data_IF_882056198521
#
_entry.id   IF_882056198521
#
_cell.length_a   1.000
_cell.length_b   1.000
_cell.length_c   1.000
_cell.angle_alpha   90.00
_cell.angle_beta   90.00
_cell.angle_gamma   90.00
#
_symmetry.space_group_name_H-M   'P 1'
#
loop_
_entity.id
_entity.type
_entity.pdbx_description
1 polymer ?
#
# COMPACT_ATOMS: atom_id res chain seq x y z
N UNK A 1 21.26 -9.09 23.42
CA UNK A 1 21.92 -8.21 22.95
C UNK A 1 22.58 -8.78 21.58
N UNK A 2 22.45 -7.62 20.62
CA UNK A 2 23.06 -8.57 19.18
C UNK A 2 24.67 -7.82 19.74
N UNK A 3 25.80 -8.26 19.50
CA UNK A 3 27.33 -7.84 19.28
C UNK A 3 27.48 -6.57 18.44
N UNK A 4 27.89 -5.38 18.85
CA UNK A 4 28.58 -4.48 18.29
C UNK A 4 28.66 -3.90 16.54
N UNK A 5 29.41 -5.41 16.74
CA UNK A 5 29.95 -5.92 14.76
C UNK A 5 28.36 -5.56 14.09
N UNK A 6 26.81 -5.74 14.54
CA UNK A 6 25.65 -6.44 13.80
C UNK A 6 25.38 -4.96 13.92
N UNK A 7 25.45 -4.17 14.66
CA UNK A 7 24.80 -2.76 14.46
C UNK A 7 24.34 -2.40 13.77
N UNK A 8 25.56 -2.09 12.27
CA UNK A 8 25.04 -1.52 11.37
C UNK A 8 24.05 -1.88 10.46
N UNK A 9 23.92 -3.37 10.82
CA UNK A 9 22.86 -4.21 9.97
C UNK A 9 21.39 -4.40 10.31
N UNK A 10 21.27 -4.28 11.80
CA UNK A 10 20.43 -4.22 12.77
C UNK A 10 20.07 -2.83 12.03
N UNK A 11 20.34 -1.42 12.02
CA UNK A 11 20.09 -0.38 12.18
C UNK A 11 19.78 -0.17 10.77
N UNK A 12 19.91 -0.42 9.46
CA UNK A 12 19.53 -0.32 8.56
C UNK A 12 18.51 -1.58 8.60
N UNK A 13 18.24 -2.82 8.57
CA UNK A 13 16.57 -3.66 8.51
C UNK A 13 15.66 -2.73 9.29
N UNK A 14 16.07 -2.21 10.42
CA UNK A 14 14.86 -1.16 11.52
C UNK A 14 14.51 -0.19 10.69
N UNK A 15 15.32 0.60 9.39
CA UNK A 15 15.19 1.38 8.75
C UNK A 15 14.18 1.33 7.29
N UNK A 16 14.46 -0.29 7.01
CA UNK A 16 13.74 -0.79 5.69
C UNK A 16 12.27 -0.85 6.74
N UNK A 17 12.69 -1.56 7.84
CA UNK A 17 11.23 -1.94 8.17
C UNK A 17 9.89 -0.62 8.68
N UNK A 18 10.71 0.38 9.18
CA UNK A 18 9.75 1.70 9.37
C UNK A 18 9.46 2.36 8.26
N UNK A 19 9.70 1.91 7.08
CA UNK A 19 8.93 2.55 5.37
C UNK A 19 7.84 1.32 5.49
N UNK A 20 7.28 0.63 6.27
CA UNK A 20 5.96 0.03 6.22
C UNK A 20 5.31 0.47 7.14
N UNK A 21 5.50 1.18 7.85
CA UNK A 21 4.42 1.30 9.32
C UNK A 21 3.37 1.98 8.75
N UNK A 22 2.08 2.03 9.18
CA UNK A 22 1.09 2.42 8.48
C UNK A 22 0.15 1.86 7.68
N UNK A 23 0.59 0.71 6.95
CA UNK A 23 0.09 -0.39 5.76
C UNK A 23 -0.52 -1.60 6.93
N UNK A 24 -1.10 -1.18 7.72
CA UNK A 24 -2.14 -1.60 8.72
C UNK A 24 -1.48 -2.08 9.64
N UNK A 25 -0.17 -2.00 10.25
CA UNK A 25 0.68 -1.95 11.54
C UNK A 25 1.39 -1.00 12.19
N UNK A 26 1.21 -0.37 13.09
CA UNK A 26 2.25 0.39 13.82
C UNK A 26 3.41 -0.16 14.09
N UNK A 27 3.55 -1.42 14.40
CA UNK A 27 5.03 -1.66 14.27
C UNK A 27 5.41 -2.95 13.09
N UNK A 28 6.55 -2.54 12.78
CA UNK A 28 6.88 -3.98 11.67
C UNK A 28 8.09 -4.10 12.27
N UNK A 29 8.28 -5.92 12.06
CA UNK A 29 9.76 -6.46 12.58
C UNK A 29 9.96 -6.68 10.98
N UNK A 30 11.40 -6.81 11.08
CA UNK A 30 11.99 -6.93 9.71
C UNK A 30 11.74 -8.11 9.26
N UNK A 31 12.19 -9.21 10.16
CA UNK A 31 12.12 -11.18 9.83
C UNK A 31 10.69 -11.17 9.03
N UNK A 32 9.81 -10.37 9.03
CA UNK A 32 8.33 -11.17 8.95
C UNK A 32 8.29 -10.36 7.54
N UNK A 33 8.98 -9.64 6.95
CA UNK A 33 8.81 -8.78 5.45
C UNK A 33 9.41 -9.74 4.21
N UNK A 34 9.81 -10.75 4.70
CA UNK A 34 10.34 -11.88 3.43
C UNK A 34 10.62 -10.82 2.23
N UNK A 35 9.95 -11.40 0.93
CA UNK A 35 10.39 -10.52 -0.33
C UNK A 35 10.14 -8.71 -0.10
N UNK A 36 9.35 -8.53 0.57
CA UNK A 36 9.29 -6.99 0.70
C UNK A 36 10.28 -6.41 0.96
N UNK A 37 11.30 -6.58 2.01
CA UNK A 37 12.24 -6.19 2.63
C UNK A 37 13.11 -5.89 1.12
N UNK A 38 13.30 -6.95 0.64
CA UNK A 38 14.27 -7.01 -1.29
C UNK A 38 13.48 -5.75 -2.01
N UNK A 39 12.43 -5.46 -2.12
CA UNK A 39 11.64 -4.81 -2.88
C UNK A 39 11.81 -3.60 -2.18
N UNK A 40 11.94 -2.62 -1.34
CA UNK A 40 11.82 -1.93 -0.58
C UNK A 40 13.61 -1.41 -0.67
N UNK A 41 14.19 -2.16 -0.44
CA UNK A 41 15.60 -1.91 -0.54
C UNK A 41 16.19 -2.01 -1.87
N UNK A 42 15.75 -2.15 -2.76
CA UNK A 42 16.14 -2.35 -4.51
C UNK A 42 15.32 -1.24 -5.40
N UNK A 43 13.90 -0.55 -5.29
CA UNK A 43 13.12 0.22 -6.04
C UNK A 43 13.96 1.76 -5.34
N UNK A 44 14.21 2.37 -6.61
CA UNK A 44 14.27 3.66 -5.94
C UNK A 44 12.86 4.32 -6.39
N UNK A 45 12.68 5.90 -5.45
CA UNK A 45 11.50 6.18 -5.43
C UNK A 45 10.85 6.86 -6.94
N UNK A 46 12.38 7.15 -7.23
CA UNK A 46 11.96 7.83 -8.91
C UNK A 46 11.02 6.71 -9.75
N UNK A 47 11.81 5.12 -9.38
CA UNK A 47 11.29 4.45 -10.50
C UNK A 47 10.21 4.07 -9.92
N UNK A 48 9.24 4.02 -8.81
CA UNK A 48 8.27 3.72 -8.21
C UNK A 48 7.43 4.97 -8.93
N UNK A 49 7.44 6.24 -8.62
CA UNK A 49 6.84 7.33 -9.39
C UNK A 49 6.13 7.57 -10.86
N UNK A 50 7.44 6.35 -11.62
CA UNK A 50 6.61 6.26 -13.23
C UNK A 50 5.93 5.06 -13.27
N UNK A 51 5.22 4.31 -12.19
CA UNK A 51 4.27 3.39 -12.51
C UNK A 51 3.53 3.53 -12.59
N UNK A 52 2.73 3.32 -13.73
CA UNK A 52 1.47 3.71 -14.33
C UNK A 52 -0.17 3.45 -13.12
N UNK A 53 0.05 2.49 -12.36
CA UNK A 53 -0.67 2.25 -11.11
C UNK A 53 -0.83 3.02 -9.81
N UNK A 54 0.67 3.80 -10.22
CA UNK A 54 1.07 4.16 -8.92
C UNK A 54 0.77 5.79 -9.04
N UNK A 55 0.66 6.06 -10.37
CA UNK A 55 0.84 7.67 -11.33
C UNK A 55 -1.19 7.68 -11.08
N UNK A 56 -1.67 6.45 -11.56
CA UNK A 56 -3.08 6.49 -11.10
C UNK A 56 -3.65 6.61 -9.84
N UNK A 57 -2.87 6.16 -9.16
CA UNK A 57 -3.53 5.89 -7.76
C UNK A 57 -3.09 7.33 -7.09
N UNK A 58 -2.20 8.12 -7.07
CA UNK A 58 -1.68 9.79 -7.31
C UNK A 58 -3.28 10.79 -8.09
N UNK A 59 -3.78 10.17 -8.95
CA UNK A 59 -4.73 10.67 -9.52
C UNK A 59 -5.98 11.07 -8.99
N UNK A 60 -6.11 9.38 -8.12
CA UNK A 60 -7.40 9.63 -7.22
C UNK A 60 -7.06 9.93 -6.07
N UNK A 61 -5.80 10.22 -5.63
CA UNK A 61 -5.47 11.36 -4.04
C UNK A 61 -6.08 12.21 -4.69
N UNK A 62 -5.73 12.97 -5.50
CA UNK A 62 -6.00 14.61 -5.73
C UNK A 62 -7.25 14.85 -6.13
N UNK A 63 -8.08 14.00 -6.25
CA UNK A 63 -9.56 13.97 -6.58
C UNK A 63 -10.55 14.63 -5.07
N UNK A 64 -11.75 15.05 -4.95
CA UNK A 64 -12.38 15.55 -4.27
C UNK A 64 -12.80 14.25 -3.00
N UNK A 65 -12.45 14.24 -1.63
CA UNK A 65 -12.53 12.95 -1.37
C UNK A 65 -11.69 11.55 -1.64
N UNK A 66 -10.56 12.23 -2.13
CA UNK A 66 -8.76 11.27 -2.97
C UNK A 66 -8.62 10.43 -1.22
N UNK A 67 -8.30 11.11 -0.41
CA UNK A 67 -7.82 10.31 0.86
C UNK A 67 -8.80 9.37 1.31
N UNK A 68 -10.60 9.64 1.71
CA UNK A 68 -11.44 8.57 1.74
C UNK A 68 -11.13 7.30 1.03
N UNK A 69 -11.33 7.65 -0.67
CA UNK A 69 -11.10 6.70 -1.59
C UNK A 69 -9.75 5.78 -1.26
N UNK A 70 -8.72 6.18 -1.15
CA UNK A 70 -7.52 5.38 -0.91
C UNK A 70 -7.48 4.94 0.04
N UNK A 71 -7.92 5.62 1.60
CA UNK A 71 -8.52 4.51 2.62
C UNK A 71 -9.43 3.19 2.42
N UNK A 72 -10.37 3.05 1.77
CA UNK A 72 -11.63 2.51 1.29
C UNK A 72 -10.69 0.85 0.81
N UNK A 73 -9.45 1.82 -0.51
CA UNK A 73 -8.48 1.06 -1.17
C UNK A 73 -8.04 0.11 -0.30
N UNK A 74 -7.09 0.67 0.75
CA UNK A 74 -6.30 -0.18 1.43
C UNK A 74 -7.25 -0.82 2.36
N UNK A 75 -8.31 -0.65 2.88
CA UNK A 75 -9.50 -1.44 3.44
C UNK A 75 -9.66 -2.72 2.72
N UNK A 76 -10.25 -2.61 1.52
CA UNK A 76 -10.54 -3.69 1.15
C UNK A 76 -9.33 -4.50 0.44
N UNK A 77 -8.22 -4.00 0.32
CA UNK A 77 -6.92 -5.02 0.47
C UNK A 77 -7.10 -5.85 1.06
N UNK A 78 -6.72 -4.90 2.55
CA UNK A 78 -6.43 -6.00 4.08
C UNK A 78 -7.72 -7.21 3.99
N UNK A 79 -8.68 -6.35 3.87
CA UNK A 79 -10.58 -7.29 4.01
C UNK A 79 -10.16 -8.20 2.85
N UNK A 80 -9.83 -8.14 1.82
CA UNK A 80 -10.40 -8.96 0.56
C UNK A 80 -11.86 -9.19 0.26
N UNK A 81 -12.88 -7.92 0.83
CA UNK A 81 -13.82 -8.35 0.60
C UNK A 81 -14.74 -6.58 0.67
N UNK A 82 -15.15 -6.37 -0.37
CA UNK A 82 -15.99 -5.02 -0.01
C UNK A 82 -17.11 -4.68 0.39
N UNK A 83 -17.45 -5.75 1.68
CA UNK A 83 -18.72 -5.63 2.62
C UNK A 83 -17.73 -5.52 3.49
N UNK A 84 -16.74 -5.97 3.86
CA UNK A 84 -15.91 -5.84 5.33
C UNK A 84 -15.25 -4.44 5.16
N UNK A 85 -14.76 -4.29 3.79
CA UNK A 85 -13.98 -2.58 4.03
C UNK A 85 -15.52 -1.83 4.20
N UNK A 86 -16.45 -1.64 4.10
CA UNK A 86 -17.49 -0.86 4.28
C UNK A 86 -17.68 -0.88 5.87
N UNK A 87 -17.32 -2.12 6.54
CA UNK A 87 -17.34 -2.12 8.09
C UNK A 87 -16.52 -1.47 8.53
N UNK A 88 -15.25 -1.96 8.31
CA UNK A 88 -14.32 -0.98 9.03
C UNK A 88 -13.94 0.54 8.37
N UNK A 89 -14.13 1.25 7.60
CA UNK A 89 -14.35 2.57 7.49
C UNK A 89 -14.94 3.16 7.69
N UNK A 90 -16.27 2.67 8.34
CA UNK A 90 -17.73 3.52 8.78
C UNK A 90 -18.58 3.86 7.74
N UNK A 91 -18.27 3.39 6.32
CA UNK A 91 -19.54 4.11 5.96
C UNK A 91 -20.31 3.54 5.27
N UNK A 92 -21.38 4.00 4.44
CA UNK A 92 -22.26 3.08 3.91
C UNK A 92 -21.86 2.12 2.54
N UNK A 93 -22.01 1.05 2.63
CA UNK A 93 -21.59 0.23 1.49
C UNK A 93 -21.77 0.44 -0.01
N UNK A 94 -22.98 1.21 -0.29
CA UNK A 94 -23.87 1.55 -1.43
C UNK A 94 -22.02 2.76 -1.72
N UNK A 95 -21.76 3.54 -1.23
CA UNK A 95 -20.80 4.50 -1.16
C UNK A 95 -19.35 3.91 -2.13
N UNK A 96 -19.23 2.96 -0.81
CA UNK A 96 -17.97 1.79 -1.47
C UNK A 96 -17.68 0.96 -2.74
N UNK A 97 -19.08 0.89 -3.05
CA UNK A 97 -18.74 -0.21 -4.11
C UNK A 97 -18.76 0.88 -5.85
N UNK A 98 -19.54 2.21 -5.42
CA UNK A 98 -19.28 3.03 -6.62
C UNK A 98 -17.68 3.82 -6.37
N UNK A 99 -17.09 3.86 -5.14
CA UNK A 99 -15.43 4.29 -5.24
C UNK A 99 -14.60 3.29 -5.62
N UNK A 100 -14.90 1.63 -5.04
CA UNK A 100 -14.21 0.81 -5.81
C UNK A 100 -14.71 0.81 -7.65
N UNK A 101 -15.75 0.73 -8.23
CA UNK A 101 -15.58 0.68 -9.71
C UNK A 101 -14.69 2.36 -10.10
N UNK A 102 -15.20 3.59 -9.68
CA UNK A 102 -14.39 4.83 -10.14
C UNK A 102 -12.65 4.16 -9.95
N UNK A 103 -12.86 3.49 -8.44
CA UNK A 103 -10.78 3.33 -8.91
C UNK A 103 -10.69 2.04 -9.92
N UNK A 104 -11.89 1.27 -10.45
CA UNK A 104 -11.25 0.40 -11.72
C UNK A 104 -10.97 0.87 -12.57
N UNK A 105 -12.30 2.01 -12.95
CA UNK A 105 -11.67 2.38 -14.18
C UNK A 105 -10.83 3.75 -13.81
N UNK A 106 -10.41 4.18 -13.21
CA UNK A 106 -8.72 5.21 -13.03
C UNK A 106 -7.47 4.27 -13.19
N UNK A 107 -7.85 3.47 -13.01
CA UNK A 107 -6.42 2.30 -12.79
C UNK A 107 -6.73 1.57 -13.79
N UNK A 108 -7.80 1.11 -14.74
CA UNK A 108 -7.59 0.83 -15.73
C UNK A 108 -7.66 -1.06 -16.10
N UNK A 109 -8.17 -1.65 -14.45
CA UNK A 109 -8.37 -3.15 -14.49
C UNK A 109 -8.94 -3.43 -13.35
N UNK A 110 -9.84 -4.29 -13.37
CA UNK A 110 -10.53 -5.26 -12.47
C UNK A 110 -10.04 -5.84 -10.96
N UNK A 111 -10.31 -5.58 -10.02
CA UNK A 111 -9.52 -5.80 -8.82
C UNK A 111 -10.45 -7.26 -8.43
N UNK A 112 -11.47 -7.63 -9.31
CA UNK A 112 -12.27 -8.85 -9.34
C UNK A 112 -11.46 -9.88 -10.05
N UNK A 113 -10.81 -9.70 -11.25
CA UNK A 113 -9.79 -10.15 -11.99
C UNK A 113 -9.12 -11.10 -11.53
N UNK A 114 -8.25 -12.13 -11.95
CA UNK A 114 -7.54 -13.14 -11.17
C UNK A 114 -6.19 -12.05 -11.02
N UNK A 115 -5.65 -12.04 -9.71
CA UNK A 115 -4.55 -10.88 -9.59
C UNK A 115 -4.65 -9.84 -9.21
N UNK A 116 -6.18 -8.92 -9.76
CA UNK A 116 -6.17 -7.32 -9.58
C UNK A 116 -6.20 -7.13 -7.79
N UNK A 117 -6.48 -7.60 -7.58
CA UNK A 117 -6.45 -7.21 -5.65
C UNK A 117 -4.90 -7.34 -5.50
N UNK A 118 -4.43 -8.46 -5.78
CA UNK A 118 -2.70 -8.50 -5.65
C UNK A 118 -2.09 -6.99 -6.58
N UNK A 119 -1.89 -6.60 -7.28
CA UNK A 119 -2.18 -5.95 -8.51
C UNK A 119 -2.17 -4.31 -7.51
N UNK A 120 -3.45 -4.25 -6.95
CA UNK A 120 -3.92 -2.99 -6.38
C UNK A 120 -3.16 -3.00 -4.82
N UNK A 121 -2.94 -4.00 -4.56
CA UNK A 121 -2.07 -4.09 -3.05
C UNK A 121 -0.48 -4.01 -2.96
N UNK A 122 -0.07 -4.22 -4.09
CA UNK A 122 1.58 -3.68 -5.01
C UNK A 122 1.46 -2.37 -4.75
N UNK A 123 0.60 -2.20 -5.85
CA UNK A 123 0.37 -0.22 -5.84
C UNK A 123 0.53 0.40 -4.85
N UNK A 124 -0.58 0.50 -4.15
CA UNK A 124 -0.16 0.77 -2.91
C UNK A 124 0.68 0.84 -2.13
N UNK A 125 1.36 -0.44 -1.58
CA UNK A 125 2.33 -0.80 -1.04
C UNK A 125 3.62 0.26 -1.52
N UNK A 126 3.70 0.21 -3.26
CA UNK A 126 4.63 1.10 -3.52
C UNK A 126 4.35 2.57 -3.54
N UNK A 127 3.56 3.12 -4.03
CA UNK A 127 3.42 4.25 -3.45
C UNK A 127 3.17 5.06 -2.11
N UNK A 128 3.56 3.93 -0.80
CA UNK A 128 3.74 4.11 0.67
C UNK A 128 5.39 4.44 0.45
N UNK A 129 5.61 3.10 0.19
CA UNK A 129 7.19 3.24 -0.09
C UNK A 129 7.86 4.50 -0.59
N UNK A 130 7.33 4.73 -1.63
CA UNK A 130 7.70 6.38 -2.30
C UNK A 130 7.82 7.39 -1.38
N UNK A 131 6.60 7.15 -0.62
CA UNK A 131 6.11 9.07 -0.05
C UNK A 131 6.84 8.54 1.57
N UNK A 132 7.74 6.83 1.68
CA UNK A 132 8.29 7.12 2.96
C UNK A 132 9.48 6.53 2.40
N UNK A 133 10.77 7.83 2.45
CA UNK A 133 12.20 7.24 1.95
C UNK A 133 12.98 6.96 3.02
N UNK A 134 14.31 6.50 2.83
CA UNK A 134 15.03 5.79 4.28
C UNK A 134 15.45 6.96 4.76
#
# INVERSE_FOLDING_TARGET
>A
MLPAIEAPAAWRRARTALRFVGLGSDVVHYDGLGALAVIAARMRDEDIAEIADVTALDGLAAEPNGTDTLAVLAAFCATGSARQAAVRVHRHHSTIAARLAHAEERLGFSFSAPGGRRRLDLAILLRHLRDTPE
#
